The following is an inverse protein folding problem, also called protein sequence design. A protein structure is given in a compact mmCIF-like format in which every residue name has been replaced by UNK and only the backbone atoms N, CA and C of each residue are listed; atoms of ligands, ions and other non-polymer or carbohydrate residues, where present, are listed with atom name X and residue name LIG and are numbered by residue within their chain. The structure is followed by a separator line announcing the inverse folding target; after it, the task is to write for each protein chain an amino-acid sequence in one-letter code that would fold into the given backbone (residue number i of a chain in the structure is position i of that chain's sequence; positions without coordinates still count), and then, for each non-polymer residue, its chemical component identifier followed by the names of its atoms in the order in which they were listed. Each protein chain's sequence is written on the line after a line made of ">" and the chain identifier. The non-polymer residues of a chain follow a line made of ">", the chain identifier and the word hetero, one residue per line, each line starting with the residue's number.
data_IF_342155893662
#
_entry.id   IF_342155893662
#
_cell.length_a   1.000
_cell.length_b   1.000
_cell.length_c   1.000
_cell.angle_alpha   90.00
_cell.angle_beta   90.00
_cell.angle_gamma   90.00
#
_symmetry.space_group_name_H-M   'P 1'
#
loop_
_entity.id
_entity.type
_entity.pdbx_description
1 polymer ?
#
# COMPACT_ATOMS: atom_id res chain seq x y z
N UNK A 1 -20.22 15.73 5.76
CA UNK A 1 -19.98 15.17 4.55
C UNK A 1 -18.75 15.07 4.46
N UNK A 2 -17.33 15.51 4.27
CA UNK A 2 -16.14 15.26 3.88
C UNK A 2 -15.41 14.38 4.97
N UNK A 3 -15.70 14.48 6.09
CA UNK A 3 -15.07 14.11 7.07
C UNK A 3 -14.99 12.67 6.90
N UNK A 4 -16.14 11.75 6.25
CA UNK A 4 -15.62 10.13 5.97
C UNK A 4 -15.11 9.99 4.58
N UNK A 5 -14.74 11.37 3.88
CA UNK A 5 -14.30 10.42 3.04
C UNK A 5 -12.68 9.92 2.92
N UNK A 6 -11.76 10.29 3.74
CA UNK A 6 -10.70 9.37 3.94
C UNK A 6 -10.98 7.71 4.09
N UNK A 7 -11.84 7.19 4.66
CA UNK A 7 -12.85 6.41 5.53
C UNK A 7 -13.25 5.50 4.04
N UNK A 8 -13.71 6.01 3.25
CA UNK A 8 -14.64 5.74 1.98
C UNK A 8 -13.52 5.18 0.99
N UNK A 9 -12.50 6.36 0.89
CA UNK A 9 -11.05 6.07 0.03
C UNK A 9 -10.66 4.50 0.44
N UNK A 10 -10.42 4.49 1.59
CA UNK A 10 -9.41 2.94 2.27
C UNK A 10 -10.58 1.96 1.72
N UNK A 11 -11.79 1.98 1.86
CA UNK A 11 -13.00 1.22 2.11
C UNK A 11 -13.09 0.31 0.64
N UNK A 12 -12.92 1.36 -0.30
CA UNK A 12 -12.94 1.00 -1.78
C UNK A 12 -11.77 0.93 -2.30
N UNK A 13 -10.66 0.29 -2.05
CA UNK A 13 -9.60 0.15 -2.40
C UNK A 13 -9.48 -1.43 -2.72
N UNK A 14 -8.85 -1.80 -3.71
CA UNK A 14 -9.14 -2.91 -4.25
C UNK A 14 -7.68 -4.03 -3.94
N UNK A 15 -8.24 -4.68 -2.46
CA UNK A 15 -6.51 -4.89 -1.39
C UNK A 15 -6.62 -6.50 -2.35
N UNK A 16 -5.52 -6.22 -2.45
CA UNK A 16 -4.95 -7.94 -3.07
C UNK A 16 -3.46 -8.37 -2.21
N UNK A 17 -4.45 -9.42 -1.48
CA UNK A 17 -3.60 -10.17 -0.26
C UNK A 17 -2.48 -10.54 -0.70
N UNK A 18 -1.09 -10.71 0.15
CA UNK A 18 0.12 -11.24 -0.74
C UNK A 18 0.77 -12.02 0.14
N UNK A 19 1.33 -13.21 -0.34
CA UNK A 19 1.97 -13.93 0.72
C UNK A 19 3.39 -13.23 1.43
N UNK A 20 3.30 -12.85 2.54
CA UNK A 20 5.10 -12.39 2.79
C UNK A 20 4.24 -12.65 4.31
N UNK A 21 5.45 -12.56 4.62
CA UNK A 21 5.77 -12.52 6.32
C UNK A 21 5.35 -10.97 6.81
N UNK A 22 5.88 -9.82 6.24
CA UNK A 22 6.03 -8.72 6.59
C UNK A 22 4.86 -8.10 5.84
N UNK A 23 4.01 -8.42 4.33
CA UNK A 23 2.93 -7.62 3.90
C UNK A 23 2.20 -8.29 4.18
N UNK A 24 0.83 -8.07 4.40
CA UNK A 24 -0.47 -8.78 4.53
C UNK A 24 -1.55 -8.73 2.91
N UNK A 25 -1.78 -7.40 2.79
CA UNK A 25 -2.00 -6.80 1.62
C UNK A 25 -1.55 -5.72 1.00
N UNK A 26 -2.14 -5.53 -0.53
CA UNK A 26 -1.48 -3.97 -0.98
C UNK A 26 -2.89 -3.71 -1.94
N UNK A 27 -2.93 -2.39 -1.74
CA UNK A 27 -3.99 -1.78 -2.84
C UNK A 27 -3.16 -0.56 -3.66
N UNK A 28 -3.62 -0.16 -4.88
CA UNK A 28 -3.18 0.65 -5.55
C UNK A 28 -4.20 2.06 -5.88
N UNK A 29 -4.40 3.34 -5.38
CA UNK A 29 -5.06 4.08 -6.12
C UNK A 29 -4.75 4.88 -7.29
N UNK A 30 -5.10 4.02 -8.80
CA UNK A 30 -4.84 5.38 -9.88
C UNK A 30 -4.77 6.26 -10.13
N UNK A 31 -6.01 6.85 -9.73
CA UNK A 31 -6.02 8.48 -9.98
C UNK A 31 -4.88 9.22 -9.32
N UNK A 32 -5.09 8.86 -7.78
CA UNK A 32 -4.39 9.64 -6.94
C UNK A 32 -2.75 9.35 -6.92
N UNK A 33 -2.70 8.51 -7.55
CA UNK A 33 -1.47 7.64 -7.39
C UNK A 33 -0.94 7.84 -6.22
N UNK A 34 -1.28 6.78 -5.10
CA UNK A 34 -0.57 5.97 -3.81
C UNK A 34 -1.34 4.85 -3.81
N UNK A 35 0.17 4.52 -3.10
CA UNK A 35 0.17 2.89 -2.73
C UNK A 35 -0.67 2.31 -1.45
N UNK A 36 -0.89 1.77 -0.83
CA UNK A 36 -1.51 1.47 0.25
C UNK A 36 -0.86 0.09 0.52
N UNK A 37 -0.14 -0.14 1.89
CA UNK A 37 0.41 -1.53 2.52
C UNK A 37 -0.31 -1.91 4.18
N UNK A 38 -0.88 -2.99 3.73
CA UNK A 38 -1.19 -3.73 5.02
C UNK A 38 -0.14 -4.60 5.69
N UNK A 39 0.45 -4.39 6.97
CA UNK A 39 1.12 -5.15 7.44
C UNK A 39 0.39 -6.11 8.31
N UNK A 40 1.24 -7.24 8.52
CA UNK A 40 0.81 -8.14 9.57
C UNK A 40 0.60 -7.86 10.90
N UNK A 41 1.29 -6.52 11.15
CA UNK A 41 1.17 -6.24 12.80
C UNK A 41 -0.06 -5.43 12.42
N UNK A 42 -1.05 -5.18 11.90
CA UNK A 42 -1.92 -4.47 11.21
C UNK A 42 -1.73 -3.02 11.00
N UNK A 43 -0.81 -3.09 10.98
CA UNK A 43 -0.47 -1.24 10.13
C UNK A 43 -1.00 -1.30 8.76
N UNK A 44 -1.10 0.11 8.17
CA UNK A 44 -1.48 0.35 7.49
C UNK A 44 -0.56 1.76 6.76
N UNK A 45 -0.03 1.75 5.55
CA UNK A 45 0.86 2.32 5.09
C UNK A 45 0.54 3.54 3.70
N UNK A 46 -0.06 4.43 3.46
CA UNK A 46 -0.18 5.17 2.32
C UNK A 46 1.41 5.84 2.14
N UNK A 47 1.76 5.43 0.66
CA UNK A 47 2.65 5.97 -0.08
C UNK A 47 2.19 7.04 -1.26
N UNK A 48 3.25 8.37 -1.35
CA UNK A 48 2.46 9.32 -2.32
C UNK A 48 3.46 9.56 -3.65
N UNK A 49 2.53 9.79 -4.47
CA UNK A 49 2.85 10.06 -5.60
C UNK A 49 3.80 8.58 -6.53
N UNK A 50 3.00 7.46 -6.01
CA UNK A 50 3.46 6.20 -6.61
C UNK A 50 3.29 5.71 -8.38
N UNK A 51 4.08 5.00 -8.80
CA UNK A 51 3.26 4.85 -10.08
C UNK A 51 2.93 3.85 -10.39
N UNK A 52 2.54 3.88 -11.28
CA UNK A 52 1.92 2.21 -11.51
C UNK A 52 2.98 0.97 -11.79
N UNK A 53 4.09 1.24 -12.26
CA UNK A 53 5.31 0.19 -12.34
C UNK A 53 5.26 -0.85 -11.35
N UNK A 54 5.82 0.39 -10.28
CA UNK A 54 5.98 -0.25 -9.20
C UNK A 54 5.21 -1.18 -8.88
N UNK A 55 4.29 -1.14 -8.71
CA UNK A 55 3.05 -1.47 -8.12
C UNK A 55 3.02 -2.86 -8.44
N UNK A 56 3.21 -2.61 -9.97
CA UNK A 56 2.97 -3.84 -10.90
C UNK A 56 4.30 -4.62 -10.54
N UNK A 57 5.38 -4.30 -10.37
CA UNK A 57 6.15 -5.47 -10.11
C UNK A 57 6.46 -6.00 -8.89
N UNK A 58 5.57 -5.20 -7.46
CA UNK A 58 5.79 -5.95 -6.12
C UNK A 58 4.42 -7.04 -6.16
N UNK A 59 3.74 -6.67 -6.86
CA UNK A 59 2.36 -7.84 -7.15
C UNK A 59 3.12 -8.96 -7.64
N UNK A 60 4.14 -9.09 -8.53
CA UNK A 60 4.64 -9.79 -9.67
C UNK A 60 5.92 -10.08 -9.04
N UNK A 61 6.69 -9.74 -7.63
CA UNK A 61 7.83 -10.23 -6.88
C UNK A 61 7.73 -11.65 -6.60
N UNK A 62 8.95 -12.46 -6.44
CA UNK A 62 8.70 -13.49 -5.92
C UNK A 62 8.88 -13.39 -4.55
N UNK A 63 9.10 -12.24 -3.87
CA UNK A 63 8.90 -11.88 -2.42
C UNK A 63 8.44 -10.61 -2.55
N UNK A 64 7.38 -10.54 -1.93
CA UNK A 64 6.86 -9.26 -1.99
C UNK A 64 7.37 -8.67 -0.66
N UNK A 65 8.11 -9.22 0.02
CA UNK A 65 8.53 -8.35 1.22
C UNK A 65 9.97 -7.88 1.12
N UNK A 66 10.32 -8.83 -0.13
CA UNK A 66 11.89 -8.39 -0.79
C UNK A 66 11.83 -6.81 -1.31
N UNK A 67 10.79 -7.14 -1.81
CA UNK A 67 10.85 -6.26 -3.06
C UNK A 67 10.57 -4.75 -2.58
N UNK A 68 9.52 -4.81 -1.20
CA UNK A 68 9.09 -3.76 -0.68
C UNK A 68 10.14 -2.67 -0.07
N UNK A 69 11.32 -4.05 0.85
CA UNK A 69 12.51 -3.21 1.49
C UNK A 69 13.52 -2.92 0.75
N UNK A 70 13.35 -3.10 -0.82
CA UNK A 70 15.14 -2.74 -1.41
C UNK A 70 14.61 -1.72 -2.35
N UNK A 71 13.08 -1.76 -2.59
CA UNK A 71 12.40 -0.43 -3.93
C UNK A 71 11.49 0.41 -3.21
N UNK A 72 10.86 0.49 -2.57
CA UNK A 72 9.73 0.94 -1.75
C UNK A 72 10.11 1.82 -0.16
N UNK A 73 10.41 0.72 0.65
CA UNK A 73 10.47 1.27 2.18
C UNK A 73 11.35 3.07 2.08
N UNK A 74 12.50 3.25 1.48
CA UNK A 74 12.91 4.64 1.38
C UNK A 74 13.14 5.59 0.35
N UNK A 75 11.72 5.13 -0.52
CA UNK A 75 12.23 5.42 -1.82
C UNK A 75 11.13 6.64 -2.06
N UNK A 76 9.95 6.63 -1.56
CA UNK A 76 8.76 7.30 -1.36
C UNK A 76 8.46 7.71 -0.17
N UNK A 77 7.90 9.26 -0.53
CA UNK A 77 7.03 9.91 0.58
C UNK A 77 5.57 8.98 1.35
N UNK A 78 5.97 8.93 2.30
CA UNK A 78 4.60 8.07 3.31
C UNK A 78 3.79 8.57 3.97
N UNK A 79 2.91 7.76 4.54
CA UNK A 79 2.46 8.26 6.13
C UNK A 79 1.90 6.81 6.64
N UNK A 80 1.85 6.92 8.21
CA UNK A 80 0.96 6.18 8.51
C UNK A 80 -0.25 5.99 8.96
N UNK A 81 -1.36 5.51 8.00
CA UNK A 81 -2.41 6.15 8.74
C UNK A 81 -2.95 5.57 9.90
N UNK A 82 -3.81 6.10 10.59
CA UNK A 82 -4.84 5.91 12.17
C UNK A 82 -5.08 4.40 12.16
N UNK A 83 -5.29 3.67 13.72
CA UNK A 83 -5.88 2.59 13.53
C UNK A 83 -7.26 2.83 14.09
N UNK A 84 -8.30 1.98 13.60
CA UNK A 84 -9.46 1.84 14.20
C UNK A 84 -9.88 0.77 14.63
#
# INVERSE_FOLDING_TARGET
>A
MGTIRNETEELNLDWRPLESKLLAAAAYDAPRRRLYLRFHSGEVYRYFTFPAEPYQELLDADSHGHYFLSHIRSQFPYERLPRR
#
